data_IF_387691190657
#
_entry.id   IF_387691190657
#
_cell.length_a   1.000
_cell.length_b   1.000
_cell.length_c   1.000
_cell.angle_alpha   90.00
_cell.angle_beta   90.00
_cell.angle_gamma   90.00
#
_symmetry.space_group_name_H-M   'P 1'
#
loop_
_entity.id
_entity.type
_entity.pdbx_description
1 polymer ?
#
# COMPACT_ATOMS: atom_id res chain seq x y z
N UNK A 1 14.58 4.51 1.86
CA UNK A 1 13.94 3.29 2.12
C UNK A 1 12.74 2.80 1.32
N UNK A 2 13.29 2.07 0.32
CA UNK A 2 12.26 1.53 -0.90
C UNK A 2 11.47 0.01 -0.21
N UNK A 3 9.97 0.38 0.06
CA UNK A 3 9.23 -0.77 0.11
C UNK A 3 7.99 -1.13 -1.11
N UNK A 4 8.05 -2.21 -1.60
CA UNK A 4 7.71 -2.23 -2.89
C UNK A 4 6.02 -2.54 -2.64
N UNK A 5 5.05 -1.43 -3.22
CA UNK A 5 3.76 -2.01 -2.93
C UNK A 5 2.87 -2.33 -3.92
N UNK A 6 2.16 -3.58 -3.72
CA UNK A 6 0.91 -3.34 -4.89
C UNK A 6 -0.31 -2.80 -4.41
N UNK A 7 -0.75 -2.03 -5.23
CA UNK A 7 -2.00 -1.28 -4.78
C UNK A 7 -2.78 -2.07 -6.10
N UNK A 8 -4.01 -2.27 -5.29
CA UNK A 8 -5.53 -3.21 -5.72
C UNK A 8 -6.43 -2.59 -5.20
N UNK A 9 -7.78 -3.01 -6.17
CA UNK A 9 -9.40 -2.65 -5.55
C UNK A 9 -10.02 -2.19 -6.91
N UNK A 10 -11.32 -2.43 -6.70
CA UNK A 10 -12.63 -1.75 -8.29
C UNK A 10 -11.51 -1.25 -9.22
N UNK A 11 -12.01 -1.19 -10.58
CA UNK A 11 -12.43 -0.01 -11.30
C UNK A 11 -12.75 1.30 -10.95
N UNK A 12 -12.47 2.09 -11.04
CA UNK A 12 -12.10 3.32 -10.69
C UNK A 12 -12.26 3.61 -8.85
N UNK A 13 -11.49 2.66 -8.03
CA UNK A 13 -11.31 2.82 -6.60
C UNK A 13 -10.58 4.32 -6.71
N UNK A 14 -9.54 4.99 -7.62
CA UNK A 14 -8.90 5.87 -7.34
C UNK A 14 -7.36 5.16 -7.37
N UNK A 15 -7.24 3.91 -7.98
CA UNK A 15 -5.85 3.30 -8.20
C UNK A 15 -4.64 4.48 -9.22
N UNK A 16 -5.15 4.61 -10.09
CA UNK A 16 -3.98 5.59 -10.92
C UNK A 16 -4.22 6.98 -10.26
N UNK A 17 -5.18 7.35 -9.87
CA UNK A 17 -4.84 8.73 -8.92
C UNK A 17 -4.15 8.99 -7.97
N UNK A 18 -4.27 7.64 -6.79
CA UNK A 18 -3.12 7.17 -5.37
C UNK A 18 -1.79 7.45 -6.02
N UNK A 19 -1.54 6.94 -7.03
CA UNK A 19 -0.52 6.48 -8.02
C UNK A 19 0.04 7.78 -8.19
N UNK A 20 -0.29 8.64 -8.55
CA UNK A 20 -0.10 9.72 -9.67
C UNK A 20 0.34 10.59 -8.13
N UNK A 21 -0.51 10.78 -6.89
CA UNK A 21 -0.32 11.36 -6.14
C UNK A 21 0.98 11.22 -5.49
N UNK A 22 1.39 9.88 -4.94
CA UNK A 22 2.49 9.37 -4.44
C UNK A 22 3.66 9.54 -5.45
N UNK A 23 3.57 9.38 -6.75
CA UNK A 23 4.83 10.33 -7.67
C UNK A 23 5.09 11.10 -7.21
N UNK A 24 4.31 12.27 -7.24
CA UNK A 24 4.40 13.92 -6.76
C UNK A 24 4.75 13.94 -5.58
N UNK A 25 5.01 13.15 -4.64
CA UNK A 25 5.24 13.08 -3.41
C UNK A 25 6.92 12.24 -3.46
N UNK A 26 7.23 11.60 -4.71
CA UNK A 26 8.75 11.36 -4.81
C UNK A 26 9.00 9.61 -4.62
N UNK A 27 8.14 9.56 -4.55
CA UNK A 27 7.50 7.92 -5.05
C UNK A 27 7.83 6.93 -5.99
N UNK A 28 8.25 6.18 -6.41
CA UNK A 28 8.56 5.58 -7.90
C UNK A 28 7.58 4.47 -8.21
N UNK A 29 6.79 4.56 -9.87
CA UNK A 29 6.30 3.72 -10.03
C UNK A 29 6.89 2.28 -10.68
N UNK A 30 6.30 1.49 -10.25
CA UNK A 30 7.19 0.43 -11.08
C UNK A 30 6.13 -0.40 -12.45
N UNK A 31 4.82 0.15 -12.32
CA UNK A 31 4.38 -0.63 -12.94
C UNK A 31 2.82 0.18 -12.64
N UNK A 32 2.23 -0.10 -14.04
CA UNK A 32 0.34 0.41 -13.95
C UNK A 32 -0.53 -0.87 -14.85
N UNK A 33 -1.87 -0.83 -14.48
CA UNK A 33 -2.40 -2.07 -15.08
C UNK A 33 -2.02 -3.34 -14.95
N UNK A 34 -0.74 -3.70 -15.52
CA UNK A 34 -0.46 -4.98 -15.64
C UNK A 34 0.75 -5.39 -14.64
N UNK A 35 1.20 -5.96 -13.77
CA UNK A 35 2.11 -6.26 -12.99
C UNK A 35 2.79 -7.87 -13.29
N UNK A 36 3.96 -7.83 -13.49
CA UNK A 36 4.20 -9.15 -13.58
C UNK A 36 5.27 -9.86 -12.37
N UNK A 37 4.59 -10.90 -11.74
CA UNK A 37 5.16 -11.37 -10.71
C UNK A 37 5.81 -12.66 -10.92
N UNK A 38 7.22 -12.40 -10.23
CA UNK A 38 8.13 -13.42 -10.11
C UNK A 38 8.45 -14.13 -8.85
N UNK A 39 8.35 -15.47 -8.30
CA UNK A 39 9.38 -15.92 -6.82
C UNK A 39 10.43 -16.10 -7.64
N UNK A 40 11.73 -15.04 -6.98
CA UNK A 40 12.87 -14.94 -7.29
C UNK A 40 13.48 -15.76 -5.84
N UNK A 41 12.91 -16.04 -5.07
CA UNK A 41 13.67 -16.44 -3.56
C UNK A 41 12.30 -17.72 -3.26
N UNK A 42 12.79 -18.21 -1.80
CA UNK A 42 11.54 -18.70 -1.19
C UNK A 42 10.60 -17.75 -0.53
N UNK A 43 10.72 -16.59 0.28
CA UNK A 43 9.96 -16.06 0.25
C UNK A 43 10.04 -14.67 -0.38
N UNK A 44 10.67 -14.46 -1.38
CA UNK A 44 10.67 -13.14 -1.91
C UNK A 44 10.01 -12.91 -3.49
N UNK A 45 8.81 -11.91 -3.56
CA UNK A 45 8.50 -11.95 -4.94
C UNK A 45 8.80 -10.54 -5.56
N UNK A 46 9.34 -10.45 -6.44
CA UNK A 46 9.94 -9.66 -7.08
C UNK A 46 8.50 -8.92 -8.43
N UNK A 47 8.41 -7.39 -8.43
CA UNK A 47 7.57 -7.17 -9.47
C UNK A 47 7.70 -6.47 -10.53
N UNK A 48 7.58 -6.11 -11.52
CA UNK A 48 7.92 -5.13 -12.80
C UNK A 48 6.94 -4.86 -13.81
N UNK A 49 6.99 -3.90 -14.57
CA UNK A 49 6.29 -3.18 -15.85
C UNK A 49 6.57 -4.92 -16.91
N UNK A 50 5.38 -4.97 -17.75
CA UNK A 50 5.52 -5.32 -19.22
C UNK A 50 6.56 -4.41 -19.78
N UNK A 51 7.69 -4.91 -21.01
CA UNK A 51 8.54 -3.87 -21.55
C UNK A 51 7.64 -2.74 -22.48
N UNK A 52 6.47 -2.92 -22.48
CA UNK A 52 5.64 -2.31 -23.38
C UNK A 52 4.73 -1.25 -22.92
N UNK A 53 4.58 -1.50 -21.43
CA UNK A 53 3.64 -0.41 -20.30
C UNK A 53 4.79 0.47 -19.38
N UNK A 54 6.27 0.05 -19.48
CA UNK A 54 7.34 0.67 -18.64
C UNK A 54 6.88 2.26 -18.95
N UNK A 55 6.81 2.98 -17.57
CA UNK A 55 6.89 4.10 -17.01
C UNK A 55 5.71 4.62 -17.89
N UNK A 56 4.79 4.21 -18.58
CA UNK A 56 3.54 4.72 -18.95
C UNK A 56 2.37 4.09 -17.68
N UNK A 57 1.50 5.33 -17.40
CA UNK A 57 -0.15 5.17 -16.70
C UNK A 57 -1.28 5.88 -17.36
N UNK A 58 -2.02 5.09 -17.31
CA UNK A 58 -3.50 5.40 -17.82
C UNK A 58 -4.09 6.55 -16.51
N UNK A 59 -4.57 7.48 -16.57
CA UNK A 59 -5.05 8.42 -15.55
C UNK A 59 -6.59 8.92 -16.59
N UNK A 60 -7.70 8.56 -15.66
CA UNK A 60 -8.52 9.06 -16.49
C UNK A 60 -8.86 10.76 -16.43
N UNK A 61 -9.49 11.21 -17.40
CA UNK A 61 -9.30 12.77 -17.70
C UNK A 61 -8.27 13.23 -18.25
N UNK A 62 -7.04 12.42 -18.04
CA UNK A 62 -5.98 13.19 -18.70
C UNK A 62 -4.96 12.18 -20.00
N UNK A 63 -5.98 10.78 -20.26
CA UNK A 63 -5.28 10.12 -21.15
C UNK A 63 -3.63 9.36 -20.36
N UNK A 64 -3.14 8.70 -20.94
CA UNK A 64 -1.68 7.97 -20.99
C UNK A 64 -0.84 9.00 -20.95
N UNK A 65 -0.18 8.55 -19.51
CA UNK A 65 0.90 9.71 -19.16
C UNK A 65 2.29 8.60 -19.35
N UNK A 66 3.22 9.30 -19.81
CA UNK A 66 4.86 8.92 -19.61
C UNK A 66 5.43 9.50 -18.08
N UNK A 67 5.55 9.10 -17.32
CA UNK A 67 6.27 8.94 -16.02
C UNK A 67 7.67 9.70 -15.75
N UNK A 68 7.94 8.98 -16.36
CA UNK A 68 9.94 9.56 -16.55
C UNK A 68 10.47 10.51 -17.15
N UNK A 69 9.01 10.94 -18.35
CA UNK A 69 9.10 12.37 -18.88
C UNK A 69 9.16 13.16 -17.96
N UNK A 70 7.93 12.82 -17.44
CA UNK A 70 6.84 14.64 -16.49
C UNK A 70 7.59 14.50 -15.10
N UNK A 71 8.19 14.00 -14.69
CA UNK A 71 8.22 13.45 -13.21
C UNK A 71 9.99 13.34 -12.82
N UNK A 72 10.71 12.76 -13.98
CA UNK A 72 12.08 12.59 -14.08
C UNK A 72 12.43 11.02 -13.85
N UNK A 73 13.67 10.75 -13.92
CA UNK A 73 14.50 9.52 -14.25
C UNK A 73 14.18 8.75 -12.51
N UNK A 74 13.90 9.54 -11.72
CA UNK A 74 13.62 9.08 -10.32
C UNK A 74 12.44 8.49 -10.12
N UNK A 75 11.44 8.79 -10.97
CA UNK A 75 10.18 8.24 -10.77
C UNK A 75 9.39 6.86 -11.29
N UNK A 76 10.53 6.47 -12.33
CA UNK A 76 10.14 5.13 -12.56
C UNK A 76 11.60 4.26 -11.46
N UNK A 77 11.30 3.15 -11.65
CA UNK A 77 11.57 1.39 -10.79
C UNK A 77 11.40 0.86 -12.03
N UNK A 78 12.59 -0.01 -12.51
CA UNK A 78 12.38 -1.17 -13.10
C UNK A 78 11.69 -2.29 -12.62
N UNK A 79 12.24 -2.63 -11.42
CA UNK A 79 11.84 -3.25 -10.35
C UNK A 79 11.80 -3.36 -9.27
N UNK A 80 10.57 -4.08 -8.22
CA UNK A 80 10.81 -3.78 -6.62
C UNK A 80 10.51 -5.13 -5.99
N UNK A 81 11.29 -5.48 -4.94
CA UNK A 81 10.25 -6.48 -4.22
C UNK A 81 8.99 -6.14 -3.56
N UNK A 82 8.13 -7.00 -3.62
CA UNK A 82 6.79 -6.90 -3.25
C UNK A 82 6.56 -7.41 -2.01
N UNK A 83 6.29 -6.28 -0.68
CA UNK A 83 6.41 -6.91 0.53
C UNK A 83 5.07 -6.36 1.10
N UNK A 84 4.32 -5.60 0.78
CA UNK A 84 2.47 -5.22 1.02
C UNK A 84 1.51 -5.04 -0.27
N UNK A 85 0.61 -5.42 0.33
CA UNK A 85 -0.88 -5.34 -0.99
C UNK A 85 -1.45 -4.03 -0.09
N UNK A 86 -1.73 -2.57 -0.51
CA UNK A 86 -2.68 -1.90 -0.04
C UNK A 86 -4.11 -2.32 -0.93
N UNK A 87 -5.13 -3.05 -0.43
CA UNK A 87 -6.21 -3.27 -1.12
C UNK A 87 -7.23 -1.82 -0.57
N UNK A 88 -8.06 -1.15 -1.97
CA UNK A 88 -8.45 0.47 -1.94
C UNK A 88 -10.13 -0.76 -2.30
N UNK A 89 -10.81 -0.60 -1.04
CA UNK A 89 -12.04 -0.85 -0.79
C UNK A 89 -13.14 0.53 -0.36
N UNK A 90 -14.26 0.36 -1.61
CA UNK A 90 -15.05 1.49 -1.39
C UNK A 90 -16.11 1.19 -0.65
N UNK A 91 -16.28 1.81 0.26
CA UNK A 91 -17.46 1.43 1.80
C UNK A 91 -18.51 2.43 1.73
N UNK A 92 -19.34 1.72 0.88
CA UNK A 92 -20.96 2.07 1.07
C UNK A 92 -21.24 3.00 2.76
N UNK A 93 -21.54 3.99 3.47
CA UNK A 93 -21.74 4.13 4.69
C UNK A 93 -23.26 3.31 4.90
N UNK A 94 -22.80 2.87 6.09
CA UNK A 94 -24.12 1.43 6.50
C UNK A 94 -24.37 1.57 8.00
N UNK A 95 -25.46 0.90 8.69
CA UNK A 95 -24.88 1.30 10.22
C UNK A 95 -24.50 -0.21 11.05
N UNK A 96 -23.59 -0.91 10.23
CA UNK A 96 -22.49 -1.76 10.91
C UNK A 96 -21.02 -1.21 10.61
N UNK A 97 -20.55 0.01 10.22
CA UNK A 97 -19.49 0.36 10.11
C UNK A 97 -18.38 -0.09 11.10
N UNK A 98 -17.26 -0.99 10.98
CA UNK A 98 -16.55 -1.69 11.84
C UNK A 98 -15.40 -0.24 12.32
N UNK A 99 -15.50 1.15 12.00
CA UNK A 99 -14.38 2.13 12.17
C UNK A 99 -13.71 2.51 13.23
N UNK A 100 -14.04 1.53 14.01
CA UNK A 100 -13.18 1.39 15.58
C UNK A 100 -12.79 0.08 16.19
N UNK A 101 -12.29 -0.67 15.10
CA UNK A 101 -11.05 -2.08 15.18
C UNK A 101 -9.86 -1.56 14.32
N UNK A 102 -8.41 -1.44 14.50
CA UNK A 102 -7.60 -1.35 13.93
C UNK A 102 -7.41 -1.91 12.53
N UNK A 103 -6.39 -1.49 11.69
CA UNK A 103 -6.21 -2.02 10.35
C UNK A 103 -5.94 -3.28 10.88
N UNK A 104 -6.87 -4.33 10.54
CA UNK A 104 -6.34 -5.74 10.27
C UNK A 104 -5.55 -5.73 9.26
N UNK A 105 -4.06 -6.24 10.10
CA UNK A 105 -3.44 -6.70 9.00
C UNK A 105 -3.66 -8.72 8.27
N UNK A 106 -4.38 -8.32 7.25
CA UNK A 106 -4.15 -9.63 6.72
C UNK A 106 -3.17 -10.24 6.02
N UNK A 107 -3.28 -11.35 5.38
CA UNK A 107 -1.96 -12.25 4.40
C UNK A 107 -2.62 -12.25 3.70
N UNK A 108 -1.80 -12.47 2.13
CA UNK A 108 -2.42 -12.49 1.42
C UNK A 108 -1.35 -13.47 0.42
N UNK A 109 -1.47 -14.89 0.06
CA UNK A 109 -1.05 -15.60 -0.82
C UNK A 109 -0.43 -15.08 -2.30
N UNK A 110 0.64 -15.04 -2.34
CA UNK A 110 1.32 -15.10 -4.22
C UNK A 110 2.11 -15.61 -4.60
N UNK A 111 1.75 -16.97 -5.28
CA UNK A 111 3.31 -17.67 -5.81
C UNK A 111 3.48 -18.79 -4.86
N UNK A 112 2.50 -18.78 -4.02
CA UNK A 112 3.24 -19.50 -2.33
C UNK A 112 4.15 -18.77 -1.28
N UNK A 113 3.86 -17.44 -1.43
CA UNK A 113 4.65 -16.22 -0.60
C UNK A 113 3.56 -15.90 0.37
N UNK A 114 3.66 -15.38 1.63
CA UNK A 114 3.08 -14.66 2.45
C UNK A 114 3.23 -12.94 1.91
N UNK A 115 2.60 -12.28 1.86
CA UNK A 115 2.91 -10.72 1.67
C UNK A 115 1.83 -10.04 2.72
N UNK A 116 2.51 -8.72 3.37
CA UNK A 116 1.50 -8.64 4.24
C UNK A 116 0.06 -7.64 3.48
N UNK A 117 -1.16 -7.53 4.13
CA UNK A 117 -2.14 -7.05 3.30
C UNK A 117 -2.66 -5.85 4.41
N UNK A 118 -3.45 -4.70 3.73
CA UNK A 118 -3.98 -3.34 4.21
C UNK A 118 -4.77 -3.19 3.34
N UNK A 119 -6.11 -2.84 4.00
CA UNK A 119 -7.35 -2.63 3.11
C UNK A 119 -7.51 -0.93 3.99
N UNK A 120 -7.34 -0.14 2.98
CA UNK A 120 -7.74 1.10 2.75
C UNK A 120 -9.13 1.40 2.44
N UNK A 121 -10.09 2.32 3.65
CA UNK A 121 -11.33 2.56 2.73
C UNK A 121 -11.32 3.74 1.98
N UNK A 122 -12.04 3.70 1.25
CA UNK A 122 -12.09 4.77 0.07
C UNK A 122 -13.19 5.50 0.08
N UNK A 123 -13.11 6.66 0.82
CA UNK A 123 -13.99 7.97 0.94
C UNK A 123 -13.44 9.50 0.68
N UNK A 124 -14.60 9.78 0.57
CA UNK A 124 -14.46 11.50 0.37
C UNK A 124 -13.87 12.03 1.41
N UNK A 125 -12.76 13.24 1.21
CA UNK A 125 -12.32 13.53 1.92
C UNK A 125 -10.66 12.97 2.47
N UNK A 126 -10.55 11.75 2.32
CA UNK A 126 -9.19 10.80 3.13
C UNK A 126 -8.52 11.23 1.69
N UNK A 127 -7.30 11.69 2.40
CA UNK A 127 -6.32 11.43 1.61
C UNK A 127 -5.60 10.12 1.66
N UNK A 128 -5.68 9.59 0.81
CA UNK A 128 -5.06 7.99 0.55
C UNK A 128 -3.73 7.54 0.44
N UNK A 129 -3.39 9.10 -0.39
CA UNK A 129 -1.54 9.20 0.16
C UNK A 129 -0.97 9.05 1.21
N UNK A 130 -1.69 9.74 2.10
CA UNK A 130 -1.31 9.68 3.51
C UNK A 130 -1.20 8.60 4.16
N UNK A 131 -2.70 8.05 4.31
CA UNK A 131 -2.71 6.76 4.73
C UNK A 131 -1.73 5.52 4.60
N UNK A 132 -1.66 5.94 3.23
CA UNK A 132 -0.83 4.56 2.50
C UNK A 132 0.98 4.89 2.56
N UNK A 133 1.38 5.99 2.90
CA UNK A 133 2.56 5.98 3.27
C UNK A 133 2.85 6.08 5.28
N UNK A 134 1.81 5.66 6.45
CA UNK A 134 1.63 5.61 7.03
C UNK A 134 1.78 4.30 7.34
N UNK A 135 0.98 3.17 6.32
CA UNK A 135 0.94 2.19 6.12
C UNK A 135 1.86 1.92 6.19
N UNK A 136 3.11 1.77 4.94
CA UNK A 136 3.90 1.40 4.60
C UNK A 136 5.30 1.75 6.06
N UNK A 137 5.22 3.13 6.92
CA UNK A 137 5.84 2.98 7.83
C UNK A 137 5.81 2.26 8.60
N UNK A 138 4.16 2.21 9.21
CA UNK A 138 3.82 0.98 10.30
C UNK A 138 4.48 -0.64 9.84
N UNK A 139 3.85 -1.19 8.24
CA UNK A 139 5.06 -2.24 7.63
C UNK A 139 6.49 -2.51 8.29
N UNK A 140 7.39 -1.21 7.60
CA UNK A 140 8.75 -1.22 7.85
C UNK A 140 8.93 -1.61 9.52
N UNK A 141 8.39 -0.58 10.79
CA UNK A 141 8.84 -0.91 11.86
C UNK A 141 8.45 -2.25 12.23
N UNK A 142 7.19 -2.94 11.74
CA UNK A 142 6.66 -4.33 12.08
C UNK A 142 7.82 -5.23 11.62
N UNK A 143 8.19 -5.09 10.57
CA UNK A 143 9.51 -5.69 9.91
C UNK A 143 11.16 -5.44 10.57
N UNK A 144 11.27 -4.76 11.32
CA UNK A 144 12.21 -4.29 12.38
C UNK A 144 11.90 -5.13 13.74
N UNK A 145 10.64 -5.11 13.79
CA UNK A 145 10.47 -5.95 15.37
C UNK A 145 9.63 -5.12 16.19
N UNK A 146 9.49 -4.22 15.92
CA UNK A 146 8.64 -3.22 16.38
C UNK A 146 6.85 -2.90 16.30
N UNK A 147 6.04 -3.42 17.36
CA UNK A 147 4.47 -3.18 16.86
C UNK A 147 4.12 -2.03 17.87
N UNK A 148 3.80 -0.98 17.37
CA UNK A 148 3.39 0.22 17.33
C UNK A 148 1.80 -0.40 18.28
N UNK A 149 0.99 -1.14 17.76
CA UNK A 149 -0.33 -1.25 18.34
C UNK A 149 -0.86 -2.44 19.67
N UNK A 150 0.72 -3.32 19.69
CA UNK A 150 1.25 -4.08 20.84
C UNK A 150 1.74 -2.59 21.98
N UNK A 151 2.23 -2.22 22.00
CA UNK A 151 2.73 -0.86 22.74
C UNK A 151 1.86 0.26 23.49
N UNK A 152 0.55 0.07 22.58
CA UNK A 152 -0.45 0.69 22.78
C UNK A 152 -1.44 0.11 23.83
N UNK A 153 -1.71 -1.41 22.92
CA UNK A 153 -2.73 -2.46 23.91
C UNK A 153 -1.72 -2.28 25.45
N UNK A 154 -0.54 -2.39 25.51
CA UNK A 154 0.16 -2.53 26.69
C UNK A 154 -0.22 -1.50 27.88
N UNK A 155 0.20 -0.17 27.11
CA UNK A 155 -0.38 1.31 27.83
C UNK A 155 -1.39 1.09 28.51
N UNK A 156 -2.44 0.95 27.38
CA UNK A 156 -3.75 0.91 27.68
C UNK A 156 -4.45 -0.02 29.20
N UNK A 157 -3.79 -1.11 28.63
CA UNK A 157 -4.20 -2.13 29.78
C UNK A 157 -3.34 -1.86 31.21
N UNK A 158 -2.37 -1.03 31.36
CA UNK A 158 -1.64 -0.36 32.46
C UNK A 158 -2.32 0.75 32.94
N UNK A 159 -2.83 1.47 31.94
CA UNK A 159 -3.80 2.35 32.18
C UNK A 159 -5.37 2.28 33.10
N UNK A 160 -5.45 1.20 32.87
CA UNK A 160 -6.83 0.61 33.38
C UNK A 160 -6.95 -0.45 34.23
N UNK A 161 -5.54 -1.06 34.65
CA UNK A 161 -5.26 -1.57 36.18
C UNK A 161 -5.41 -0.62 37.11
N UNK A 162 -6.23 -0.88 38.35
CA UNK A 162 -5.97 0.16 39.14
C UNK A 162 -4.64 -0.10 40.14
N UNK A 163 -4.01 0.50 40.76
CA UNK A 163 -2.78 0.00 41.76
C UNK A 163 -3.43 -0.79 42.92
N UNK A 164 -2.61 -1.97 42.22
CA UNK A 164 -3.28 -2.72 43.79
C UNK A 164 -2.64 -2.31 45.25
N UNK A 165 -3.53 -1.74 46.43
CA UNK A 165 -3.26 -1.40 47.65
C UNK A 165 -2.42 -2.43 48.62
#
# INVERSE_FOLDING_TARGET
LGLGVLITGDSGAGKSELALELISRGHGLVADDVVELSRIAPTVLEGRSPEMLQDFIEVRGLGILNIRTIFGETACRRKMRLRLICHLERRQPGPGDPSRLPLQQEVQDILGVAIARVVLPVAAGRNLAVLLEAAVRSTILQLRGIDSTQDFIERQTRAMTPPED
#
